data_IF_764843553266
#
_entry.id   IF_764843553266
#
_cell.length_a   1.000
_cell.length_b   1.000
_cell.length_c   1.000
_cell.angle_alpha   90.00
_cell.angle_beta   90.00
_cell.angle_gamma   90.00
#
_symmetry.space_group_name_H-M   'P 1'
#
loop_
_entity.id
_entity.type
_entity.pdbx_description
1 polymer ?
#
# COMPACT_ATOMS: atom_id res chain seq x y z
N UNK A 1 11.03 16.64 -21.15
CA UNK A 1 11.32 17.42 -19.91
C UNK A 1 11.25 16.51 -18.71
N UNK A 2 11.51 17.01 -17.25
CA UNK A 2 11.48 16.01 -16.15
C UNK A 2 10.01 15.13 -16.10
N UNK A 3 8.75 15.99 -16.33
CA UNK A 3 7.40 15.62 -16.71
C UNK A 3 7.67 14.04 -17.33
N UNK A 4 8.26 14.25 -18.60
CA UNK A 4 8.02 12.54 -19.40
C UNK A 4 8.69 11.30 -18.43
N UNK A 5 10.08 11.68 -17.89
CA UNK A 5 10.98 11.13 -17.51
C UNK A 5 9.95 10.68 -15.87
N UNK A 6 9.55 11.21 -15.12
CA UNK A 6 9.05 11.26 -13.72
C UNK A 6 7.55 9.97 -14.44
N UNK A 7 7.04 10.89 -14.83
CA UNK A 7 5.40 9.85 -16.12
C UNK A 7 6.09 8.23 -16.52
N UNK A 8 7.08 7.87 -17.04
CA UNK A 8 7.84 6.74 -17.56
C UNK A 8 8.19 6.01 -16.46
N UNK A 9 8.45 6.44 -15.20
CA UNK A 9 9.24 5.79 -14.03
C UNK A 9 8.00 5.22 -13.39
N UNK A 10 6.89 6.15 -13.08
CA UNK A 10 5.60 5.56 -12.32
C UNK A 10 4.91 4.46 -13.51
N UNK A 11 4.89 4.39 -14.82
CA UNK A 11 4.33 3.88 -15.26
C UNK A 11 5.39 2.46 -15.53
N UNK A 12 6.32 2.53 -15.36
CA UNK A 12 7.20 1.25 -14.96
C UNK A 12 7.17 0.76 -13.72
N UNK A 13 6.99 1.72 -12.85
CA UNK A 13 6.48 1.01 -11.07
C UNK A 13 5.21 0.27 -11.23
N UNK A 14 4.43 0.96 -11.87
CA UNK A 14 3.48 -0.49 -11.97
C UNK A 14 3.14 -1.25 -13.03
N UNK A 15 4.26 -1.46 -14.21
CA UNK A 15 4.79 -2.86 -14.61
C UNK A 15 5.52 -3.96 -12.88
N UNK A 16 6.39 -3.26 -12.96
CA UNK A 16 6.91 -3.85 -11.67
C UNK A 16 6.43 -4.32 -10.12
N UNK A 17 5.49 -3.99 -10.19
CA UNK A 17 4.04 -4.26 -9.28
C UNK A 17 3.34 -5.50 -10.07
N UNK A 18 3.30 -5.17 -11.03
CA UNK A 18 2.60 -6.51 -11.45
C UNK A 18 3.13 -8.01 -11.97
N UNK A 19 4.14 -7.67 -12.25
CA UNK A 19 5.73 -8.49 -12.61
C UNK A 19 6.20 -9.28 -11.36
N UNK A 20 5.48 -8.55 -10.08
CA UNK A 20 6.37 -8.86 -8.53
C UNK A 20 7.74 -9.13 -8.54
N UNK A 21 8.22 -8.15 -9.35
CA UNK A 21 9.76 -8.05 -9.67
C UNK A 21 10.00 -7.29 -8.74
N UNK A 22 10.08 -6.91 -7.52
CA UNK A 22 10.34 -6.10 -6.15
C UNK A 22 11.85 -5.74 -6.13
N UNK A 23 12.91 -6.85 -6.72
CA UNK A 23 13.95 -6.40 -6.77
C UNK A 23 14.40 -5.84 -7.97
N UNK A 24 13.25 -5.18 -8.92
CA UNK A 24 13.56 -4.16 -9.45
C UNK A 24 13.09 -2.99 -9.17
N UNK A 25 13.11 -2.44 -7.83
CA UNK A 25 12.21 -1.33 -7.17
C UNK A 25 13.43 -0.45 -6.91
N UNK A 26 14.65 -0.40 -6.83
CA UNK A 26 16.17 0.57 -7.16
C UNK A 26 15.99 0.86 -8.33
N UNK A 27 15.16 0.77 -9.90
CA UNK A 27 14.74 1.04 -10.89
C UNK A 27 14.34 2.39 -10.62
N UNK A 28 13.25 2.42 -9.73
CA UNK A 28 12.58 3.92 -9.86
C UNK A 28 11.96 4.26 -9.10
N UNK A 29 12.77 4.00 -7.10
CA UNK A 29 13.16 4.37 -5.89
C UNK A 29 13.62 5.05 -5.99
N UNK A 30 14.14 6.04 -4.70
CA UNK A 30 15.65 6.19 -3.88
C UNK A 30 15.80 5.43 -3.00
N UNK A 31 17.25 4.99 -2.83
CA UNK A 31 17.69 4.07 -1.64
C UNK A 31 17.36 4.70 -0.48
N UNK A 32 16.77 6.12 -0.44
CA UNK A 32 16.88 7.12 1.07
C UNK A 32 15.60 7.64 0.88
N UNK A 33 14.74 6.66 0.12
CA UNK A 33 13.17 7.35 0.13
C UNK A 33 12.33 7.40 1.33
N UNK A 34 12.06 8.64 1.40
CA UNK A 34 10.79 9.03 2.72
C UNK A 34 9.83 8.44 2.59
N UNK A 35 8.98 7.88 3.37
CA UNK A 35 8.01 7.47 3.63
C UNK A 35 6.65 8.27 4.42
N UNK A 36 5.73 8.90 3.93
CA UNK A 36 5.73 9.67 5.08
C UNK A 36 3.70 8.87 5.54
N UNK A 37 3.85 8.10 4.99
CA UNK A 37 2.55 7.13 5.44
C UNK A 37 2.97 5.64 5.64
N UNK A 38 4.08 5.17 6.35
CA UNK A 38 4.38 4.14 6.95
C UNK A 38 3.21 3.08 7.31
N UNK A 39 3.28 1.76 6.57
CA UNK A 39 2.95 0.86 7.47
C UNK A 39 3.16 0.89 9.02
N UNK A 40 2.43 0.14 9.72
CA UNK A 40 3.45 -0.27 11.35
C UNK A 40 4.38 -0.68 10.98
N UNK A 41 5.47 -0.72 11.69
CA UNK A 41 6.48 -1.50 11.84
C UNK A 41 7.72 -1.60 10.51
N UNK A 42 7.36 -0.92 9.32
CA UNK A 42 7.86 -0.91 8.07
C UNK A 42 8.86 -0.10 7.97
N UNK A 43 10.22 -0.57 8.16
CA UNK A 43 11.57 -0.07 7.68
C UNK A 43 11.84 1.30 6.93
N UNK A 44 12.36 2.29 7.02
CA UNK A 44 13.02 3.41 6.67
C UNK A 44 13.67 2.61 5.20
N UNK A 45 13.19 3.94 4.12
CA UNK A 45 13.68 3.55 2.42
C UNK A 45 13.16 2.45 2.10
N UNK A 46 14.02 2.17 0.81
CA UNK A 46 13.85 1.27 -0.13
C UNK A 46 13.24 0.05 0.22
N UNK A 47 14.32 -0.58 1.27
CA UNK A 47 14.09 -1.61 1.93
C UNK A 47 12.72 -1.93 2.29
N UNK A 48 12.02 -1.09 3.14
CA UNK A 48 11.00 -1.24 4.09
C UNK A 48 10.06 -1.21 3.06
N UNK A 49 9.77 -0.39 1.66
CA UNK A 49 9.14 -0.31 0.96
C UNK A 49 8.96 -2.22 -0.41
N UNK A 50 10.14 -1.94 -0.35
CA UNK A 50 10.53 -3.79 -0.62
C UNK A 50 9.42 -4.86 -0.02
N UNK A 51 9.92 -4.79 1.32
CA UNK A 51 9.08 -5.83 2.47
C UNK A 51 7.49 -5.15 2.23
N UNK A 52 6.82 -4.22 2.57
CA UNK A 52 5.80 -4.12 2.16
C UNK A 52 4.97 -4.60 1.12
N UNK A 53 5.55 -4.40 -0.05
CA UNK A 53 5.13 -4.91 -1.06
C UNK A 53 5.20 -6.47 -1.16
N UNK A 54 6.08 -7.25 -0.53
CA UNK A 54 5.99 -8.71 -0.60
C UNK A 54 4.98 -9.13 0.42
N UNK A 55 4.95 -8.45 1.71
CA UNK A 55 4.15 -9.11 2.80
C UNK A 55 2.47 -8.72 1.89
N UNK A 56 2.17 -7.78 1.10
CA UNK A 56 1.35 -7.55 0.71
C UNK A 56 0.76 -8.12 -0.09
N UNK A 57 1.35 -8.62 -0.97
CA UNK A 57 1.06 -9.66 -2.60
C UNK A 57 1.60 -11.36 -2.07
N UNK A 58 1.65 -11.27 -0.74
CA UNK A 58 1.95 -12.71 -0.14
C UNK A 58 0.26 -12.77 0.68
N UNK A 59 -0.42 -11.28 1.28
CA UNK A 59 -1.93 -11.67 1.54
C UNK A 59 -2.60 -11.80 0.54
N UNK A 60 -2.42 -11.32 -0.91
CA UNK A 60 -3.31 -10.66 -2.18
C UNK A 60 -2.32 -11.33 -3.33
N UNK A 61 -2.16 -12.87 -3.53
CA UNK A 61 -1.57 -13.06 -4.72
C UNK A 61 -1.72 -12.59 -5.97
N UNK A 62 -3.50 -12.88 -5.71
CA UNK A 62 -4.24 -12.23 -7.56
C UNK A 62 -4.01 -10.40 -7.09
N UNK A 63 -3.24 -9.35 -6.39
CA UNK A 63 -3.66 -8.61 -6.31
C UNK A 63 -3.60 -7.61 -8.03
N UNK A 64 -4.57 -6.87 -8.15
CA UNK A 64 -4.59 -6.07 -9.47
C UNK A 64 -4.64 -4.83 -8.96
N UNK A 65 -3.60 -3.95 -9.31
CA UNK A 65 -4.04 -2.11 -9.07
C UNK A 65 -3.76 -1.65 -10.61
N UNK A 66 -5.09 -1.27 -10.44
CA UNK A 66 -5.68 -0.49 -11.60
C UNK A 66 -5.30 1.49 -11.68
N UNK A 67 -4.40 1.85 -12.31
CA UNK A 67 -4.31 3.44 -12.59
C UNK A 67 -5.10 3.80 -12.90
N UNK A 68 -5.85 4.92 -12.33
CA UNK A 68 -7.10 5.97 -12.68
C UNK A 68 -6.55 7.44 -12.83
N UNK A 69 -7.01 8.64 -13.85
CA UNK A 69 -5.73 9.15 -14.38
C UNK A 69 -4.99 9.89 -13.12
N UNK A 70 -3.72 10.20 -14.14
CA UNK A 70 -2.49 10.33 -13.45
C UNK A 70 -2.34 12.23 -13.67
N UNK A 71 -1.94 12.52 -12.60
CA UNK A 71 -1.47 14.06 -12.48
C UNK A 71 -0.12 14.20 -12.81
N UNK A 72 0.22 14.83 -13.44
CA UNK A 72 1.73 14.80 -13.20
C UNK A 72 2.54 16.49 -13.43
N UNK A 73 3.01 16.68 -12.74
CA UNK A 73 4.05 17.68 -12.62
C UNK A 73 5.42 17.96 -12.99
N UNK A 74 6.06 18.83 -12.73
CA UNK A 74 7.60 18.59 -12.84
C UNK A 74 8.52 17.58 -11.73
N UNK A 75 8.05 17.97 -10.83
CA UNK A 75 8.57 17.26 -9.52
C UNK A 75 7.98 16.09 -8.95
N UNK A 76 6.38 15.88 -9.24
CA UNK A 76 5.20 14.95 -8.47
C UNK A 76 4.24 14.67 -9.17
N UNK A 77 4.04 13.01 -9.25
CA UNK A 77 3.51 12.96 -9.98
C UNK A 77 2.24 12.05 -8.87
N UNK A 78 1.20 12.40 -9.36
CA UNK A 78 -0.24 11.68 -8.46
C UNK A 78 -0.53 10.41 -9.17
N UNK A 79 -1.13 9.60 -8.47
CA UNK A 79 -1.97 8.12 -8.82
C UNK A 79 -3.03 8.24 -8.03
N UNK A 80 -4.48 7.96 -8.66
CA UNK A 80 -5.57 7.69 -7.87
C UNK A 80 -5.26 5.87 -8.61
N UNK A 81 -5.69 4.87 -7.83
CA UNK A 81 -5.87 3.67 -8.21
C UNK A 81 -6.98 3.02 -7.55
N UNK A 82 -7.80 1.83 -8.07
CA UNK A 82 -7.88 0.93 -7.77
C UNK A 82 -7.62 -0.14 -7.26
N UNK A 83 -7.50 -1.12 -6.14
CA UNK A 83 -6.93 -2.19 -5.75
C UNK A 83 -8.06 -3.07 -5.73
N UNK A 84 -8.01 -4.20 -6.29
CA UNK A 84 -8.60 -5.64 -5.56
C UNK A 84 -7.35 -6.41 -5.56
N UNK A 85 -8.15 -7.82 -4.93
CA UNK A 85 -7.56 -8.88 -4.59
C UNK A 85 -8.64 -9.91 -3.58
N UNK A 86 -7.85 -11.30 -3.29
CA UNK A 86 -8.44 -11.88 -2.26
C UNK A 86 -8.01 -12.34 -1.39
N UNK A 87 -7.53 -12.32 -0.03
CA UNK A 87 -7.17 -12.45 0.87
C UNK A 87 -7.07 -14.49 1.37
N UNK A 88 -6.04 -14.56 0.82
CA UNK A 88 -5.62 -16.08 0.69
C UNK A 88 -4.47 -16.25 1.65
N UNK A 89 -3.82 -15.08 2.00
CA UNK A 89 -2.52 -15.42 3.28
C UNK A 89 -2.40 -14.51 4.26
N UNK A 90 -1.73 -14.45 5.28
CA UNK A 90 -1.61 -14.04 6.37
C UNK A 90 -2.20 -12.06 6.61
N UNK A 91 -2.92 -11.62 6.64
CA UNK A 91 -2.81 -9.84 6.73
C UNK A 91 -2.53 -9.21 8.58
N UNK A 92 -2.48 -8.24 8.36
CA UNK A 92 -1.94 -7.57 9.47
C UNK A 92 -2.67 -8.46 10.88
N UNK A 93 -1.94 -9.52 11.19
CA UNK A 93 -2.04 -10.33 12.42
C UNK A 93 -3.48 -11.78 11.96
N UNK A 94 -4.06 -11.10 10.79
CA UNK A 94 -5.59 -12.06 10.57
C UNK A 94 -5.09 -13.08 10.00
N UNK A 95 -5.91 -14.58 10.07
CA UNK A 95 -5.59 -15.57 9.19
C UNK A 95 -6.47 -15.14 7.58
N UNK A 96 -6.26 -15.71 6.22
CA UNK A 96 -6.68 -15.48 5.15
C UNK A 96 -8.48 -15.75 5.78
N UNK A 97 -9.40 -14.70 5.33
CA UNK A 97 -10.77 -14.94 5.05
C UNK A 97 -11.27 -15.68 4.08
N UNK A 98 -10.86 -15.86 2.93
CA UNK A 98 -11.13 -16.19 1.17
C UNK A 98 -11.93 -15.43 0.87
N UNK A 99 -12.09 -14.22 0.80
CA UNK A 99 -12.92 -13.02 0.84
C UNK A 99 -12.16 -12.11 -0.12
N UNK A 100 -12.64 -11.59 -1.31
CA UNK A 100 -12.29 -10.63 -2.32
C UNK A 100 -12.49 -9.13 -1.52
N UNK A 101 -12.10 -7.87 -2.24
CA UNK A 101 -12.13 -6.82 -2.05
C UNK A 101 -11.90 -5.66 -3.04
N UNK A 102 -12.39 -4.44 -2.91
CA UNK A 102 -12.09 -3.66 -3.96
C UNK A 102 -12.67 -2.03 -3.62
N UNK A 103 -10.92 -1.32 -3.33
CA UNK A 103 -10.74 -0.04 -2.55
C UNK A 103 -9.92 0.96 -3.34
N UNK A 104 -10.24 2.39 -3.59
CA UNK A 104 -9.37 3.07 -4.13
C UNK A 104 -8.34 3.72 -3.11
N UNK A 105 -7.38 3.64 -3.74
CA UNK A 105 -6.12 4.59 -3.04
C UNK A 105 -5.84 5.96 -3.92
N UNK A 106 -5.12 6.96 -3.18
CA UNK A 106 -4.27 7.78 -3.55
C UNK A 106 -2.59 7.41 -3.43
N UNK A 107 -1.76 8.04 -4.10
CA UNK A 107 -0.64 8.15 -3.71
C UNK A 107 0.27 9.61 -4.67
N UNK A 108 0.64 10.48 -4.13
CA UNK A 108 1.28 11.43 -4.29
C UNK A 108 2.96 11.31 -4.35
N UNK A 109 3.71 10.97 -5.62
CA UNK A 109 4.76 10.68 -5.31
C UNK A 109 6.15 11.88 -5.84
N UNK A 110 6.79 12.51 -5.03
CA UNK A 110 7.87 13.48 -5.65
C UNK A 110 9.12 12.58 -6.33
N UNK A 111 9.20 13.71 -7.01
CA UNK A 111 10.81 12.46 -8.02
C UNK A 111 11.67 13.88 -7.71
N UNK A 112 12.88 13.18 -8.18
CA UNK A 112 14.57 13.46 -8.30
C UNK A 112 15.31 12.62 -9.54
N UNK A 113 15.47 13.18 -10.76
CA UNK A 113 16.51 12.10 -11.38
C UNK A 113 15.62 10.79 -12.05
N UNK A 114 14.27 10.98 -11.88
CA UNK A 114 13.36 10.20 -12.54
C UNK A 114 13.14 9.13 -11.48
N UNK A 115 13.44 9.30 -10.05
CA UNK A 115 13.47 8.43 -9.04
C UNK A 115 12.01 8.94 -8.14
N UNK A 116 11.30 8.31 -7.28
CA UNK A 116 10.73 8.35 -6.51
C UNK A 116 11.22 8.86 -4.79
N UNK A 117 11.73 10.16 -4.43
CA UNK A 117 12.60 10.59 -2.82
C UNK A 117 11.35 10.37 -1.87
N UNK A 118 10.71 10.77 -2.66
CA UNK A 118 9.03 11.01 -1.32
C UNK A 118 7.87 10.75 -1.67
N UNK A 119 7.41 9.88 -0.65
CA UNK A 119 5.98 9.15 -0.85
C UNK A 119 4.98 9.83 -0.13
N UNK A 120 3.52 10.06 0.06
CA UNK A 120 2.41 10.11 0.57
C UNK A 120 1.63 9.17 -0.15
N UNK A 121 0.56 8.62 0.67
CA UNK A 121 -0.81 7.81 0.73
C UNK A 121 -1.78 7.33 1.68
N UNK A 122 -2.67 7.01 0.69
CA UNK A 122 -3.67 6.99 1.49
C UNK A 122 -5.02 5.93 0.46
N UNK A 123 -5.04 4.60 1.43
CA UNK A 123 -6.15 3.67 0.88
C UNK A 123 -7.35 3.79 2.08
N UNK A 124 -8.22 3.50 1.41
CA UNK A 124 -9.79 2.85 1.96
C UNK A 124 -9.53 1.88 2.99
N UNK A 125 -8.59 1.62 3.79
CA UNK A 125 -8.23 0.66 4.62
C UNK A 125 -9.49 0.27 5.71
N UNK A 126 -10.60 1.07 5.85
CA UNK A 126 -11.84 0.84 6.50
C UNK A 126 -12.46 0.38 5.69
N UNK A 127 -12.65 0.29 4.48
CA UNK A 127 -13.60 -0.34 3.38
C UNK A 127 -12.58 -1.86 3.10
N UNK A 128 -11.42 -2.26 3.02
CA UNK A 128 -10.99 -2.98 2.57
C UNK A 128 -11.05 -3.59 4.10
N UNK A 129 -11.24 -3.39 5.53
CA UNK A 129 -11.03 -4.42 6.24
C UNK A 129 -12.48 -4.61 6.80
N UNK A 130 -13.67 -3.87 6.16
CA UNK A 130 -15.13 -4.06 6.17
C UNK A 130 -15.63 -5.66 5.05
N UNK A 131 -14.80 -5.15 3.87
CA UNK A 131 -15.05 -6.07 3.27
C UNK A 131 -14.72 -7.67 3.58
N UNK A 132 -13.01 -7.36 3.91
CA UNK A 132 -12.49 -8.85 4.27
C UNK A 132 -13.12 -9.47 5.99
N UNK A 133 -14.16 -8.37 6.35
CA UNK A 133 -14.56 -8.76 7.71
C UNK A 133 -13.58 -8.81 8.99
N UNK A 134 -12.69 -7.56 9.11
CA UNK A 134 -11.86 -7.98 10.09
C UNK A 134 -11.74 -6.81 10.99
N UNK A 135 -13.13 -5.61 10.81
CA UNK A 135 -13.11 -5.01 11.72
C UNK A 135 -14.04 -5.57 13.26
N UNK A 136 -14.51 -6.71 13.64
CA UNK A 136 -15.00 -7.45 14.55
C UNK A 136 -13.76 -7.79 15.70
N UNK A 137 -12.35 -7.94 15.40
CA UNK A 137 -11.41 -8.09 16.40
C UNK A 137 -11.03 -7.02 17.56
N UNK A 138 -11.95 -6.51 18.08
CA UNK A 138 -11.93 -5.42 19.43
C UNK A 138 -12.91 -5.08 20.14
N UNK A 139 -14.16 -6.09 20.34
CA UNK A 139 -14.99 -5.58 21.50
C UNK A 139 -15.20 -6.84 22.19
N UNK A 140 -14.42 -8.03 22.44
CA UNK A 140 -14.43 -9.09 23.77
C UNK A 140 -13.23 -9.03 24.71
N UNK A 141 -12.88 -7.51 24.72
CA UNK A 141 -11.54 -7.58 25.95
C UNK A 141 -12.54 -6.33 27.08
N UNK A 142 -13.83 -5.88 27.13
CA UNK A 142 -14.08 -5.26 28.23
C UNK A 142 -14.17 -6.37 29.48
N UNK A 143 -13.15 -6.78 30.20
CA UNK A 143 -13.89 -7.35 31.78
C UNK A 143 -14.86 -6.59 32.44
N UNK A 144 -15.99 -7.44 32.25
CA UNK A 144 -16.92 -7.04 33.18
C UNK A 144 -16.61 -6.94 34.86
N UNK A 145 -16.42 -5.85 35.25
CA UNK A 145 -15.94 -5.19 36.84
C UNK A 145 -17.23 -4.90 36.98
N UNK A 146 -18.09 -5.86 37.59
CA UNK A 146 -18.86 -6.26 38.50
C UNK A 146 -19.11 -5.44 39.24
N UNK A 147 -19.14 -4.13 39.98
CA UNK A 147 -19.02 -3.86 41.19
C UNK A 147 -19.94 -4.19 41.63
N UNK A 148 -19.91 -5.14 42.70
CA UNK A 148 -20.61 -5.36 44.03
C UNK A 148 -20.27 -5.06 45.30
N UNK A 149 -21.38 -4.97 46.16
CA UNK A 149 -21.31 -4.48 47.41
C UNK A 149 -21.69 -2.79 47.81
N UNK A 150 -22.61 -2.36 48.60
CA UNK A 150 -23.29 -3.01 49.89
C UNK A 150 -24.48 -2.21 49.85
#
# INVERSE_FOLDING_TARGET
MSTDVNQAAQERLGGIIQDRAFDRFGEVWAEDVVDHDPAPDQAPGLAGIVDFWQDFTTAFPDLELTPDPLVVTDDFVTAVFTIRGTHTGPFQGHEPTGKSFEVRGIQVAKFRDGKIVERWGATDEQGLAQQLGLDDASSDDHGDVRFVSA
#
